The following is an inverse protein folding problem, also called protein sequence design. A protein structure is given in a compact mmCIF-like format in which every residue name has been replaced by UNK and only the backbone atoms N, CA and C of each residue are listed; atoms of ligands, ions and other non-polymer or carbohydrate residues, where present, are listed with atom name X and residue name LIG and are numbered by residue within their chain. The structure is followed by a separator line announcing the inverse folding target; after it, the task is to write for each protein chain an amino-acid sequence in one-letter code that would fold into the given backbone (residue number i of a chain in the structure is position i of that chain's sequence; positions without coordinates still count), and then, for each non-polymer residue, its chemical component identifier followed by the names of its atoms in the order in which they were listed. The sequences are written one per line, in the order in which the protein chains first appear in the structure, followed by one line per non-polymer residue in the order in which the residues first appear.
data_IF_283982030049
#
_entry.id   IF_283982030049
#
_cell.length_a   1.000
_cell.length_b   1.000
_cell.length_c   1.000
_cell.angle_alpha   90.00
_cell.angle_beta   90.00
_cell.angle_gamma   90.00
#
_symmetry.space_group_name_H-M   'P 1'
#
loop_
_entity.id
_entity.type
_entity.pdbx_description
1 polymer ?
#
# COMPACT_ATOMS: atom_id res chain seq x y z
N UNK A 1 -2.09 10.52 -13.68
CA UNK A 1 -1.04 10.80 -13.81
C UNK A 1 -0.17 9.45 -14.43
N UNK A 2 -0.14 8.15 -14.04
CA UNK A 2 0.47 6.88 -15.19
C UNK A 2 0.35 7.15 -16.42
N UNK A 3 -0.89 7.64 -17.25
CA UNK A 3 -0.45 7.77 -18.49
C UNK A 3 -0.02 8.62 -18.91
N UNK A 4 0.59 9.94 -18.02
CA UNK A 4 1.11 11.10 -18.36
C UNK A 4 2.37 10.07 -18.30
N UNK A 5 3.04 9.69 -17.26
CA UNK A 5 4.22 8.88 -17.41
C UNK A 5 4.72 8.27 -18.84
N UNK A 6 3.65 7.27 -19.03
CA UNK A 6 3.37 6.45 -20.28
C UNK A 6 3.70 7.04 -21.24
N UNK A 7 2.86 7.83 -21.68
CA UNK A 7 3.35 8.74 -22.90
C UNK A 7 4.43 9.39 -22.83
N UNK A 8 5.24 9.77 -21.85
CA UNK A 8 6.49 10.93 -21.75
C UNK A 8 7.59 9.15 -21.67
N UNK A 9 7.91 8.35 -21.13
CA UNK A 9 8.53 7.41 -22.06
C UNK A 9 8.29 6.66 -22.92
N UNK A 10 7.31 6.83 -23.81
CA UNK A 10 7.04 6.09 -24.81
C UNK A 10 7.74 7.24 -25.84
N UNK A 11 7.55 8.44 -25.96
CA UNK A 11 7.77 9.59 -26.37
C UNK A 11 9.36 9.82 -25.99
N UNK A 12 10.05 9.08 -25.30
CA UNK A 12 11.50 9.16 -25.02
C UNK A 12 12.49 9.02 -26.40
N UNK A 13 13.62 9.91 -26.54
CA UNK A 13 14.42 9.83 -27.43
C UNK A 13 14.94 8.23 -27.90
N UNK A 14 15.61 7.50 -26.42
CA UNK A 14 16.04 6.37 -26.11
C UNK A 14 15.07 5.34 -25.69
N UNK A 15 13.56 5.42 -26.23
CA UNK A 15 12.65 4.99 -25.90
C UNK A 15 13.14 3.30 -26.35
N UNK A 16 12.97 2.21 -25.54
CA UNK A 16 12.90 0.68 -25.63
C UNK A 16 11.93 0.13 -25.31
N UNK A 17 11.12 -0.97 -25.96
CA UNK A 17 10.21 -2.16 -25.26
C UNK A 17 10.70 -2.50 -24.21
N UNK A 18 10.19 -2.66 -22.98
CA UNK A 18 10.48 -3.76 -21.79
C UNK A 18 11.32 -2.87 -20.79
N UNK A 19 11.68 -1.82 -20.66
CA UNK A 19 12.55 -0.53 -20.25
C UNK A 19 10.85 -0.21 -19.46
N UNK A 20 11.56 0.33 -18.04
CA UNK A 20 10.98 0.85 -16.71
C UNK A 20 11.03 1.70 -16.61
N UNK A 21 10.19 2.75 -15.51
CA UNK A 21 10.26 3.89 -15.54
C UNK A 21 11.49 4.59 -15.23
N UNK A 22 12.32 3.54 -14.01
CA UNK A 22 14.11 3.56 -13.84
C UNK A 22 14.56 4.22 -15.01
N UNK A 23 14.73 3.50 -16.19
CA UNK A 23 15.33 3.92 -17.35
C UNK A 23 15.42 5.50 -17.83
N UNK A 24 14.10 5.77 -17.49
CA UNK A 24 13.84 7.44 -18.09
C UNK A 24 13.73 8.33 -17.08
N UNK A 25 14.68 7.91 -16.26
CA UNK A 25 15.11 8.69 -14.94
C UNK A 25 14.19 9.19 -14.04
N UNK A 26 12.84 8.18 -14.25
CA UNK A 26 12.02 8.89 -13.51
C UNK A 26 12.07 7.97 -11.91
N UNK A 27 11.79 8.93 -10.63
CA UNK A 27 11.52 8.41 -9.48
C UNK A 27 10.40 7.41 -8.91
N UNK A 28 10.55 6.60 -8.39
CA UNK A 28 9.26 5.62 -7.77
C UNK A 28 8.47 6.55 -6.66
N UNK A 29 7.49 6.37 -7.12
CA UNK A 29 6.08 6.89 -6.16
C UNK A 29 5.33 5.63 -5.24
N UNK A 30 5.05 5.90 -3.67
CA UNK A 30 4.83 4.87 -3.28
C UNK A 30 3.00 5.52 -2.68
N UNK A 31 2.29 4.60 -2.61
CA UNK A 31 1.42 4.79 -2.47
C UNK A 31 1.17 3.82 -0.51
N UNK A 32 0.93 4.31 0.33
CA UNK A 32 0.66 3.55 1.52
C UNK A 32 0.31 3.67 2.30
N UNK A 33 -0.59 2.74 2.89
CA UNK A 33 -1.96 2.83 3.55
C UNK A 33 -1.33 1.64 5.14
N UNK A 34 -1.36 2.06 6.20
CA UNK A 34 -1.47 1.79 7.22
C UNK A 34 -2.46 0.31 7.64
N UNK A 35 -3.30 0.84 7.20
CA UNK A 35 -4.78 0.25 7.55
C UNK A 35 -5.56 -0.06 6.95
N UNK A 36 -5.56 -0.46 5.56
CA UNK A 36 -6.88 -0.55 4.49
C UNK A 36 -8.38 -0.80 4.56
N UNK A 37 -7.94 -1.97 5.33
CA UNK A 37 -9.69 -1.89 6.24
C UNK A 37 -10.08 -0.51 6.41
N UNK A 38 -9.42 -0.06 7.62
CA UNK A 38 -9.70 1.56 8.05
C UNK A 38 -10.69 2.23 6.88
N UNK A 39 -9.10 2.55 6.40
CA UNK A 39 -9.44 3.47 5.15
C UNK A 39 -11.19 2.80 4.23
N UNK A 40 -11.28 1.76 3.62
CA UNK A 40 -12.00 1.18 3.10
C UNK A 40 -13.94 1.13 3.63
N UNK A 41 -13.70 1.11 5.04
CA UNK A 41 -15.00 0.98 5.82
C UNK A 41 -14.72 2.70 6.22
N UNK A 42 -14.25 3.72 6.14
CA UNK A 42 -14.66 5.21 6.30
C UNK A 42 -15.15 5.49 4.78
N UNK A 43 -15.30 4.76 4.06
CA UNK A 43 -16.06 4.99 3.18
C UNK A 43 -17.47 4.09 2.09
N UNK A 44 -17.66 3.07 2.91
CA UNK A 44 -18.72 2.54 2.72
C UNK A 44 -19.99 3.05 2.46
N UNK A 45 -20.27 4.26 3.25
CA UNK A 45 -21.31 5.01 2.85
C UNK A 45 -21.42 5.46 1.52
N UNK A 46 -20.62 5.74 1.14
CA UNK A 46 -20.11 6.81 -0.09
C UNK A 46 -19.60 5.96 -1.06
N UNK A 47 -20.88 5.45 -1.65
CA UNK A 47 -20.25 4.51 -2.69
C UNK A 47 -20.01 5.01 -4.18
N UNK A 48 -20.08 6.01 -4.80
CA UNK A 48 -19.18 7.19 -5.63
C UNK A 48 -17.53 6.93 -5.12
N UNK A 49 -17.19 7.11 -3.92
CA UNK A 49 -16.02 7.53 -3.14
C UNK A 49 -15.27 6.19 -3.33
N UNK A 50 -16.25 5.12 -2.93
CA UNK A 50 -15.62 3.42 -2.67
C UNK A 50 -15.77 2.88 -4.36
N UNK A 51 -16.54 3.05 -5.58
CA UNK A 51 -16.70 2.82 -6.80
C UNK A 51 -14.92 3.53 -7.54
N UNK A 52 -14.72 4.77 -6.98
CA UNK A 52 -13.71 5.56 -7.55
C UNK A 52 -12.06 4.55 -6.99
N UNK A 53 -12.41 4.28 -6.01
CA UNK A 53 -11.49 3.86 -5.22
C UNK A 53 -10.93 2.86 -5.63
N UNK A 54 -11.70 2.05 -6.00
CA UNK A 54 -11.94 0.50 -6.73
C UNK A 54 -11.14 0.39 -8.05
N UNK A 55 -10.88 1.59 -9.01
CA UNK A 55 -11.53 2.22 -10.17
C UNK A 55 -9.59 2.26 -10.12
N UNK A 56 -9.38 3.32 -9.43
CA UNK A 56 -8.04 3.30 -9.49
C UNK A 56 -7.10 2.83 -8.49
N UNK A 57 -7.52 1.83 -7.73
CA UNK A 57 -6.68 1.12 -7.29
C UNK A 57 -6.34 -0.29 -8.26
N UNK A 58 -7.52 -0.85 -8.87
CA UNK A 58 -7.27 -1.90 -10.02
C UNK A 58 -6.52 -0.97 -11.44
N UNK A 59 -6.35 0.13 -11.90
CA UNK A 59 -5.58 0.87 -12.75
C UNK A 59 -3.79 0.40 -12.02
N UNK A 60 -3.59 0.95 -10.58
CA UNK A 60 -2.43 0.89 -10.08
C UNK A 60 -2.17 -0.15 -9.99
N UNK A 61 -2.65 -1.26 -9.45
CA UNK A 61 -1.86 -2.56 -9.52
C UNK A 61 -2.14 -3.39 -11.09
N UNK A 62 -2.24 -2.94 -11.73
CA UNK A 62 -2.32 -3.39 -13.23
C UNK A 62 -1.26 -2.81 -13.84
N UNK A 63 -0.62 -1.69 -13.80
CA UNK A 63 -0.07 -1.21 -14.36
C UNK A 63 1.12 -0.25 -14.00
N UNK A 64 0.77 -0.15 -12.74
CA UNK A 64 2.26 0.70 -11.96
C UNK A 64 3.07 0.35 -11.75
N UNK A 65 4.25 -1.19 -12.25
CA UNK A 65 4.93 -1.52 -11.97
C UNK A 65 5.52 -0.88 -13.32
N UNK A 66 5.27 -0.89 -14.18
CA UNK A 66 6.21 -0.20 -15.38
C UNK A 66 6.06 1.61 -15.03
N UNK A 67 4.95 2.22 -14.75
CA UNK A 67 4.64 3.26 -14.43
C UNK A 67 5.55 3.90 -13.33
N UNK A 68 6.50 2.73 -12.14
CA UNK A 68 7.37 2.95 -11.12
C UNK A 68 6.13 3.80 -10.08
N UNK A 69 4.76 3.53 -9.69
CA UNK A 69 3.96 3.40 -9.31
C UNK A 69 3.48 2.13 -7.94
N UNK A 70 3.83 1.99 -6.79
CA UNK A 70 3.87 0.85 -6.15
C UNK A 70 2.99 1.24 -4.89
N UNK A 71 2.30 0.51 -4.35
CA UNK A 71 0.65 0.03 -3.49
C UNK A 71 1.80 -0.80 -2.49
N UNK A 72 1.60 0.13 -1.27
CA UNK A 72 1.98 -1.18 -0.55
C UNK A 72 0.51 -1.03 1.10
N UNK A 73 0.50 -2.12 1.17
CA UNK A 73 -0.57 -2.08 1.84
C UNK A 73 -0.41 -2.39 3.73
N UNK A 74 -1.20 -2.41 4.54
CA UNK A 74 -1.15 -2.51 6.03
C UNK A 74 -2.35 -3.16 6.01
N UNK A 75 -2.50 -4.30 6.61
CA UNK A 75 -3.67 -4.97 7.14
C UNK A 75 -3.77 -5.78 8.36
N UNK A 76 -4.06 -5.78 9.58
CA UNK A 76 -4.58 -6.41 10.59
C UNK A 76 -4.98 -7.65 10.64
N UNK A 77 -6.34 -7.93 9.79
CA UNK A 77 -6.80 -8.89 9.09
C UNK A 77 -6.87 -9.32 7.59
N UNK A 78 -6.24 -10.03 6.85
CA UNK A 78 -6.13 -9.87 5.41
C UNK A 78 -7.78 -10.15 4.68
N UNK A 79 -8.69 -9.59 5.30
CA UNK A 79 -10.10 -10.25 4.48
C UNK A 79 -10.33 -10.68 3.65
N UNK A 80 -11.94 -10.94 2.86
CA UNK A 80 -12.00 -11.29 1.50
C UNK A 80 -12.28 -10.06 1.27
N UNK A 81 -12.88 -9.27 1.99
CA UNK A 81 -13.61 -7.94 1.24
C UNK A 81 -13.10 -6.77 1.12
N UNK A 82 -11.56 -6.47 1.72
CA UNK A 82 -11.60 -5.35 1.11
C UNK A 82 -10.50 -5.38 0.04
N UNK A 83 -9.89 -5.93 -0.74
CA UNK A 83 -9.30 -6.78 -1.65
C UNK A 83 -10.17 -8.08 -2.85
N UNK A 84 -10.07 -7.25 -3.80
CA UNK A 84 -11.05 -8.09 -5.06
C UNK A 84 -9.91 -9.22 -5.04
N UNK A 85 -10.52 -10.62 -5.24
CA UNK A 85 -9.90 -11.43 -5.28
C UNK A 85 -8.59 -11.83 -6.78
N UNK A 86 -9.43 -10.75 -7.75
CA UNK A 86 -8.92 -10.66 -8.85
C UNK A 86 -7.54 -9.48 -9.06
N UNK A 87 -7.26 -8.93 -7.53
CA UNK A 87 -6.23 -8.42 -7.33
C UNK A 87 -5.34 -8.82 -6.82
N UNK A 88 -5.29 -9.49 -5.88
CA UNK A 88 -5.10 -10.28 -4.92
C UNK A 88 -3.37 -11.31 -5.75
N UNK A 89 -3.40 -11.57 -6.75
CA UNK A 89 -2.37 -12.34 -7.35
C UNK A 89 -1.77 -11.26 -8.09
N UNK A 90 -1.55 -10.06 -8.04
CA UNK A 90 -1.01 -8.89 -8.78
C UNK A 90 -0.21 -8.27 -7.41
N UNK A 91 -0.49 -8.37 -6.47
CA UNK A 91 0.39 -8.11 -5.11
C UNK A 91 1.23 -9.15 -5.22
N UNK A 92 2.57 -8.81 -5.37
CA UNK A 92 3.46 -9.55 -5.90
C UNK A 92 4.69 -10.00 -4.90
N UNK A 93 4.52 -8.75 -3.98
CA UNK A 93 5.47 -8.88 -2.44
C UNK A 93 4.61 -9.02 -1.68
N UNK A 94 4.43 -10.38 -0.65
CA UNK A 94 3.63 -10.60 0.78
C UNK A 94 4.53 -10.76 1.65
N UNK A 95 4.28 -9.90 2.94
CA UNK A 95 4.95 -10.39 3.89
C UNK A 95 3.37 -10.12 5.29
N UNK A 96 4.01 -11.29 6.20
CA UNK A 96 3.11 -11.23 7.33
C UNK A 96 3.96 -11.33 8.98
N UNK A 97 3.83 -10.72 9.59
CA UNK A 97 4.14 -10.67 10.85
C UNK A 97 3.20 -11.41 11.54
N UNK A 98 3.76 -12.04 13.25
CA UNK A 98 3.14 -12.74 14.16
C UNK A 98 2.27 -13.95 13.25
N UNK A 99 1.38 -14.36 14.50
CA UNK A 99 0.73 -15.88 13.71
C UNK A 99 -0.58 -15.22 12.76
N UNK A 100 -0.96 -15.85 11.80
CA UNK A 100 -2.48 -15.56 11.28
C UNK A 100 -2.72 -17.14 10.97
N UNK A 101 -4.08 -17.01 11.61
CA UNK A 101 -5.26 -18.06 11.44
C UNK A 101 -5.05 -18.82 9.95
N UNK A 102 -5.03 -20.42 9.77
CA UNK A 102 -5.11 -20.83 8.26
C UNK A 102 -5.90 -20.33 6.85
N UNK A 103 -6.97 -19.45 7.38
CA UNK A 103 -7.59 -18.82 6.66
C UNK A 103 -6.96 -17.43 6.09
N UNK A 104 -6.30 -16.64 6.89
CA UNK A 104 -5.40 -15.56 7.09
C UNK A 104 -4.39 -16.19 5.99
N UNK A 105 -3.25 -16.97 5.78
CA UNK A 105 -2.31 -17.77 5.66
C UNK A 105 -2.80 -18.04 4.54
N UNK A 106 -4.00 -18.76 3.65
CA UNK A 106 -4.45 -18.94 2.57
C UNK A 106 -5.12 -17.65 1.63
N UNK A 107 -5.26 -16.63 2.60
CA UNK A 107 -5.37 -15.58 1.58
C UNK A 107 -4.50 -14.57 1.50
N UNK A 108 -3.45 -14.65 2.33
CA UNK A 108 -2.14 -13.64 1.75
C UNK A 108 -1.04 -14.45 0.45
N UNK A 109 -1.31 -15.82 1.14
CA UNK A 109 -0.01 -16.63 0.33
C UNK A 109 -0.74 -17.47 -0.77
N UNK A 110 -2.08 -17.59 -0.66
CA UNK A 110 -2.55 -18.61 -1.90
C UNK A 110 -2.00 -19.61 -1.84
N UNK A 111 -2.93 -20.20 -3.33
CA UNK A 111 -2.51 -21.68 -2.64
C UNK A 111 -1.78 -22.56 -3.28
N UNK A 112 -0.45 -21.59 -3.54
CA UNK A 112 0.96 -22.21 -3.96
C UNK A 112 1.63 -22.43 -2.97
N UNK A 113 0.63 -22.07 -1.44
CA UNK A 113 1.00 -22.20 -0.21
C UNK A 113 -0.16 -23.48 0.60
N UNK A 114 -0.65 -23.72 0.00
CA UNK A 114 -1.87 -24.60 0.83
C UNK A 114 -1.49 -25.90 1.38
N UNK A 115 -0.40 -26.44 0.99
CA UNK A 115 0.23 -27.37 1.83
C UNK A 115 1.26 -27.01 2.42
N UNK A 116 1.22 -26.00 2.40
CA UNK A 116 2.56 -25.53 3.45
C UNK A 116 2.17 -25.30 5.16
N UNK A 117 2.79 -26.32 5.99
CA UNK A 117 2.54 -25.63 7.47
C UNK A 117 3.51 -24.72 7.87
N UNK A 118 2.39 -23.74 7.98
CA UNK A 118 2.99 -22.26 9.11
C UNK A 118 3.41 -22.60 10.53
N UNK A 119 4.21 -22.44 11.07
CA UNK A 119 4.49 -22.89 12.67
C UNK A 119 3.87 -21.48 13.38
N UNK A 120 3.49 -21.99 14.38
CA UNK A 120 3.17 -20.68 15.41
C UNK A 120 4.32 -21.05 15.97
N UNK A 121 5.25 -19.92 16.31
CA UNK A 121 6.57 -20.38 17.21
C UNK A 121 6.75 -18.60 17.98
N UNK A 122 6.49 -18.95 19.31
CA UNK A 122 6.07 -17.73 20.08
C UNK A 122 7.53 -17.68 20.88
N UNK A 123 7.99 -18.64 21.06
CA UNK A 123 9.40 -18.54 21.84
C UNK A 123 10.70 -19.49 21.32
N UNK A 124 12.09 -19.23 20.99
CA UNK A 124 13.22 -19.57 20.78
C UNK A 124 14.22 -19.64 21.42
N UNK A 125 14.56 -20.74 22.24
CA UNK A 125 15.46 -21.16 23.60
C UNK A 125 14.69 -20.26 24.60
N UNK A 126 13.63 -20.37 24.80
CA UNK A 126 12.94 -19.86 25.91
C UNK A 126 12.64 -18.38 25.98
N UNK A 127 13.44 -17.55 25.20
CA UNK A 127 13.18 -15.90 24.71
C UNK A 127 11.59 -15.89 23.65
N UNK A 128 10.73 -15.15 23.94
CA UNK A 128 9.79 -14.57 23.20
C UNK A 128 10.07 -13.90 22.15
N UNK A 129 9.77 -14.83 20.70
CA UNK A 129 10.07 -14.43 19.67
C UNK A 129 9.31 -13.28 18.93
N UNK A 130 9.98 -11.94 18.58
CA UNK A 130 9.28 -10.55 17.99
C UNK A 130 9.95 -10.80 16.69
N UNK A 131 8.53 -9.60 15.70
CA UNK A 131 8.89 -9.53 14.76
C UNK A 131 8.99 -10.86 13.59
N UNK A 132 8.78 -11.76 14.12
CA UNK A 132 8.90 -13.35 12.89
C UNK A 132 7.63 -13.77 12.35
N UNK A 133 7.94 -13.97 11.16
CA UNK A 133 5.93 -14.47 10.25
C UNK A 133 6.90 -15.06 8.85
N UNK A 134 6.36 -14.56 8.16
CA UNK A 134 6.42 -14.79 6.46
C UNK A 134 6.38 -13.95 5.69
N UNK A 135 7.40 -14.59 4.39
CA UNK A 135 7.53 -13.62 3.37
C UNK A 135 7.37 -14.42 1.99
N UNK A 136 7.16 -14.06 0.82
CA UNK A 136 6.27 -14.63 -0.47
C UNK A 136 7.07 -13.70 -1.78
N UNK A 137 7.40 -13.96 -2.40
CA UNK A 137 6.71 -13.68 -3.87
C UNK A 137 5.60 -14.41 -4.36
N UNK A 138 4.96 -13.69 -5.32
CA UNK A 138 3.23 -14.11 -5.53
C UNK A 138 3.69 -15.11 -6.36
N UNK A 139 2.98 -16.53 -5.89
CA UNK A 139 2.89 -17.78 -6.59
C UNK A 139 4.25 -18.78 -6.01
N UNK A 140 5.45 -18.08 -5.06
CA UNK A 140 6.64 -19.10 -4.33
C UNK A 140 6.14 -19.44 -3.18
N UNK A 141 6.84 -19.93 -2.71
CA UNK A 141 6.66 -21.22 -1.39
C UNK A 141 7.01 -20.13 -0.34
N UNK A 142 6.34 -19.80 0.34
CA UNK A 142 6.62 -18.60 1.50
C UNK A 142 7.55 -19.09 2.17
N UNK A 143 8.73 -18.36 2.88
CA UNK A 143 10.31 -18.34 3.75
C UNK A 143 9.26 -17.60 4.79
N UNK A 144 10.50 -18.27 5.93
CA UNK A 144 10.71 -17.98 7.15
C UNK A 144 11.15 -16.18 7.12
N UNK A 145 10.33 -15.26 8.01
CA UNK A 145 10.86 -14.01 7.94
C UNK A 145 11.20 -13.44 9.31
N UNK A 146 12.06 -13.25 9.29
CA UNK A 146 12.48 -11.85 10.50
C UNK A 146 12.54 -10.38 10.15
N UNK A 147 11.14 -9.72 10.94
CA UNK A 147 11.38 -7.85 11.03
C UNK A 147 12.87 -7.73 11.42
N UNK A 148 13.14 -6.73 10.68
CA UNK A 148 14.70 -5.96 11.82
C UNK A 148 13.77 -5.49 13.12
N UNK A 149 15.38 -5.78 13.93
CA UNK A 149 14.87 -4.85 15.46
C UNK A 149 15.16 -3.39 15.04
N UNK A 150 14.02 -2.99 15.89
CA UNK A 150 14.54 -0.76 16.10
C UNK A 150 14.67 -0.90 17.41
N UNK A 151 15.65 -0.62 18.05
CA UNK A 151 16.11 -0.08 19.59
C UNK A 151 16.06 1.11 20.21
N UNK A 152 14.19 0.88 20.03
CA UNK A 152 13.84 1.90 20.85
C UNK A 152 14.17 1.75 21.98
N UNK A 153 14.44 1.12 22.92
CA UNK A 153 15.26 1.11 24.39
C UNK A 153 16.72 2.15 24.24
N UNK A 154 17.10 1.79 23.16
CA UNK A 154 18.77 2.66 22.65
C UNK A 154 18.59 3.77 22.35
N UNK A 155 17.10 5.01 22.24
CA UNK A 155 16.77 5.94 22.07
C UNK A 155 16.87 6.35 20.46
N UNK A 156 16.37 5.41 19.65
CA UNK A 156 15.90 5.01 18.31
C UNK A 156 14.50 5.81 18.38
N UNK A 157 14.78 6.67 17.71
CA UNK A 157 13.18 7.29 17.40
C UNK A 157 13.36 7.32 15.73
N UNK A 158 11.86 7.09 14.65
CA UNK A 158 11.59 7.47 14.19
C UNK A 158 11.21 8.74 13.34
N UNK A 159 10.88 9.57 14.36
CA UNK A 159 10.43 11.33 14.21
C UNK A 159 11.69 11.81 13.72
N UNK A 160 12.91 11.55 14.85
CA UNK A 160 14.40 12.10 14.42
C UNK A 160 14.83 11.95 13.20
N UNK A 161 14.99 10.72 12.75
CA UNK A 161 15.16 10.16 11.68
C UNK A 161 14.79 10.64 11.12
N UNK A 162 13.38 10.97 10.65
CA UNK A 162 12.80 11.36 9.41
C UNK A 162 12.88 12.82 9.70
N UNK A 163 12.70 13.68 10.61
CA UNK A 163 13.65 15.24 10.16
C UNK A 163 14.98 15.36 10.04
N UNK A 164 15.51 14.30 10.35
CA UNK A 164 17.06 14.44 10.03
C UNK A 164 17.00 14.27 8.33
N UNK A 165 15.86 13.54 7.78
CA UNK A 165 15.98 13.69 5.94
C UNK A 165 16.36 14.53 5.18
N UNK A 166 16.87 14.36 4.20
CA UNK A 166 16.52 15.65 3.05
C UNK A 166 15.27 15.77 2.47
N UNK A 167 14.61 17.12 2.63
CA UNK A 167 13.57 17.42 2.09
C UNK A 167 13.73 16.92 0.62
N UNK A 168 13.19 16.25 0.22
CA UNK A 168 12.98 16.00 -1.45
C UNK A 168 11.91 17.70 -1.99
N UNK A 169 12.47 18.42 -2.85
CA UNK A 169 12.22 19.14 -3.21
C UNK A 169 10.50 18.91 -4.13
N UNK A 170 9.48 19.84 -3.09
CA UNK A 170 8.09 19.32 -4.04
C UNK A 170 8.02 20.46 -5.09
N UNK A 171 7.85 19.59 -6.45
CA UNK A 171 8.05 20.52 -8.21
C UNK A 171 6.72 21.05 -8.27
N UNK A 172 5.60 20.12 -7.57
CA UNK A 172 4.56 21.03 -7.37
C UNK A 172 3.02 19.74 -8.84
N UNK A 173 4.23 19.49 -9.81
CA UNK A 173 3.54 18.92 -10.74
C UNK A 173 2.92 17.22 -10.75
N UNK A 174 3.32 16.85 -9.60
CA UNK A 174 2.68 15.91 -9.43
C UNK A 174 1.04 15.16 -8.51
N UNK A 175 1.14 16.27 -8.03
CA UNK A 175 -0.15 16.52 -7.59
C UNK A 175 -1.66 17.23 -8.74
N UNK A 176 -0.84 18.45 -9.81
CA UNK A 176 -1.61 18.80 -10.71
C UNK A 176 -2.86 17.71 -11.59
N UNK A 177 -2.46 16.50 -11.51
CA UNK A 177 -3.52 15.87 -11.90
C UNK A 177 -4.97 15.69 -11.51
N UNK A 178 -4.62 15.75 -9.64
CA UNK A 178 -5.58 15.63 -8.91
C UNK A 178 -6.70 17.00 -8.64
N UNK A 179 -5.90 18.31 -9.87
CA UNK A 179 -6.80 19.45 -9.34
C UNK A 179 -7.69 19.63 -10.03
N UNK A 180 -8.75 18.61 -11.19
CA UNK A 180 -9.36 18.40 -12.24
C UNK A 180 -10.36 17.14 -11.82
N UNK A 181 -10.23 17.01 -11.44
CA UNK A 181 -11.24 15.75 -10.43
C UNK A 181 -12.12 15.76 -9.53
N UNK A 182 -11.78 16.83 -8.61
CA UNK A 182 -12.41 17.57 -7.42
C UNK A 182 -14.02 17.93 -8.24
N UNK A 183 -15.04 17.57 -8.51
CA UNK A 183 -16.30 17.73 -8.99
C UNK A 183 -16.62 18.76 -8.00
N UNK A 184 -16.96 19.99 -8.68
CA UNK A 184 -17.34 21.13 -7.56
C UNK A 184 -18.21 20.73 -6.62
N UNK A 185 -17.15 20.99 -5.24
CA UNK A 185 -18.19 20.84 -3.97
C UNK A 185 -18.86 22.17 -3.50
N UNK A 186 -19.88 22.73 -4.75
CA UNK A 186 -20.68 23.86 -4.51
C UNK A 186 -21.95 23.31 -4.27
N UNK A 187 -22.22 21.89 -3.48
CA UNK A 187 -23.55 22.28 -2.89
C UNK A 187 -23.12 21.48 -1.41
N UNK A 188 -21.96 21.77 -0.84
CA UNK A 188 -21.42 21.25 0.63
C UNK A 188 -21.82 22.83 1.26
N UNK A 189 -21.65 23.91 1.04
CA UNK A 189 -22.19 25.21 1.75
C UNK A 189 -23.13 25.24 2.62
N UNK A 190 -24.30 24.40 3.18
CA UNK A 190 -25.63 24.73 3.65
C UNK A 190 -25.44 24.08 5.08
N UNK A 191 -24.53 23.28 5.71
CA UNK A 191 -24.40 22.30 7.03
C UNK A 191 -23.50 22.87 7.81
N UNK A 192 -22.63 24.13 7.47
CA UNK A 192 -21.93 24.21 8.41
C UNK A 192 -22.16 25.03 9.69
N UNK A 193 -23.25 25.36 9.75
CA UNK A 193 -23.84 26.28 10.83
C UNK A 193 -24.17 25.26 12.17
N UNK A 194 -23.75 24.37 12.30
CA UNK A 194 -24.35 23.21 13.49
C UNK A 194 -23.15 22.89 14.11
N UNK A 195 -22.20 23.23 13.75
CA UNK A 195 -20.94 22.95 14.98
C UNK A 195 -20.28 24.26 15.57
N UNK A 196 -20.66 25.07 15.29
CA UNK A 196 -20.37 26.06 16.16
C UNK A 196 -21.11 26.49 17.30
N UNK A 197 -21.91 26.02 17.78
CA UNK A 197 -23.39 26.10 18.94
C UNK A 197 -22.84 24.66 19.65
N UNK A 198 -21.83 24.18 19.61
CA UNK A 198 -21.38 23.28 20.54
C UNK A 198 -20.12 23.14 21.75
N UNK A 199 -19.88 24.55 21.23
CA UNK A 199 -17.88 24.73 21.92
C UNK A 199 -18.46 26.35 22.56
N UNK A 200 -19.44 27.09 22.56
CA UNK A 200 -19.68 27.84 24.08
C UNK A 200 -20.62 27.15 24.97
#
# INVERSE_FOLDING_TARGET
FMDKRYQAMTNHPDFSPGKRYSAYGFKPKFIVFDEWAAFMASLDNDYKSLSLVQEYLTQIILKGRQAGVFFILGLQRPDGEYIKTSLRDNFMKRVSVGHLEDTGYTMMYGDANRNKEFKKIDKINGKKVHGRGYIANGGEIAREFFSPFVPFDEGFSFIELFQSMPVIPFEGKEFEVFKGTIVDSEQADHNDSVLDELLD
#
